data_IF_373667078433
#
_entry.id   IF_373667078433
#
_cell.length_a   1.000
_cell.length_b   1.000
_cell.length_c   1.000
_cell.angle_alpha   90.00
_cell.angle_beta   90.00
_cell.angle_gamma   90.00
#
_symmetry.space_group_name_H-M   'P 1'
#
loop_
_entity.id
_entity.type
_entity.pdbx_description
1 polymer ?
#
# COMPACT_ATOMS: atom_id res chain seq x y z
N UNK A 1 31.66 0.01 -41.78
CA UNK A 1 29.88 0.43 -41.06
C UNK A 1 29.81 -1.01 -39.82
N UNK A 2 30.16 -1.78 -39.59
CA UNK A 2 30.39 -3.09 -38.67
C UNK A 2 30.63 -1.75 -37.17
N UNK A 3 31.52 -1.17 -36.74
CA UNK A 3 32.64 -0.19 -36.23
C UNK A 3 31.83 0.73 -35.87
N UNK A 4 30.32 1.53 -36.52
CA UNK A 4 29.68 2.40 -36.84
C UNK A 4 28.28 1.56 -35.81
N UNK A 5 28.32 0.52 -36.12
CA UNK A 5 27.24 -0.36 -35.62
C UNK A 5 27.69 -0.69 -33.86
N UNK A 6 29.02 -1.34 -33.98
CA UNK A 6 29.52 -1.53 -32.63
C UNK A 6 29.50 -0.31 -31.31
N UNK A 7 30.43 0.67 -31.92
CA UNK A 7 30.07 2.59 -31.29
C UNK A 7 28.80 2.92 -31.30
N UNK A 8 27.74 1.89 -31.78
CA UNK A 8 25.77 2.88 -30.92
C UNK A 8 25.60 1.62 -29.88
N UNK A 9 26.49 0.52 -30.22
CA UNK A 9 26.31 -0.42 -28.89
C UNK A 9 26.69 -0.32 -27.59
N UNK A 10 27.67 0.09 -27.98
CA UNK A 10 29.44 0.44 -26.67
C UNK A 10 28.09 1.20 -25.60
N UNK A 11 28.06 2.57 -26.08
CA UNK A 11 27.70 3.78 -25.16
C UNK A 11 26.64 2.93 -24.22
N UNK A 12 25.70 1.90 -24.43
CA UNK A 12 24.50 1.70 -23.59
C UNK A 12 25.64 0.58 -22.69
N UNK A 13 26.22 -0.31 -23.26
CA UNK A 13 27.17 -1.52 -22.35
C UNK A 13 27.96 -0.15 -21.24
N UNK A 14 28.83 0.61 -21.51
CA UNK A 14 29.49 1.26 -20.64
C UNK A 14 28.85 1.59 -19.29
N UNK A 15 27.67 2.40 -19.74
CA UNK A 15 26.85 2.44 -18.60
C UNK A 15 26.27 1.69 -18.27
N UNK A 16 25.75 0.05 -18.22
CA UNK A 16 25.50 -0.80 -17.64
C UNK A 16 26.11 -1.44 -16.50
N UNK A 17 27.68 -1.60 -17.27
CA UNK A 17 29.35 -2.00 -16.66
C UNK A 17 29.54 -0.85 -15.11
N UNK A 18 29.06 0.75 -15.27
CA UNK A 18 29.39 1.38 -14.76
C UNK A 18 28.12 1.45 -13.73
N UNK A 19 27.07 1.15 -14.03
CA UNK A 19 26.03 0.98 -12.54
C UNK A 19 26.24 0.11 -12.11
N UNK A 20 26.89 -1.26 -12.75
CA UNK A 20 26.93 -2.33 -12.10
C UNK A 20 28.53 -2.48 -11.38
N UNK A 21 29.68 -1.41 -11.31
CA UNK A 21 30.58 -1.16 -10.82
C UNK A 21 30.28 -0.40 -9.68
N UNK A 22 29.85 0.53 -9.96
CA UNK A 22 29.54 1.35 -8.98
C UNK A 22 28.11 0.51 -7.60
N UNK A 23 27.53 -0.29 -8.18
CA UNK A 23 26.84 -1.38 -7.20
C UNK A 23 27.71 -2.45 -6.25
N UNK A 24 29.06 -3.14 -6.94
CA UNK A 24 29.95 -3.60 -6.23
C UNK A 24 31.00 -3.07 -5.70
N UNK A 25 31.20 -2.33 -5.54
CA UNK A 25 32.43 -1.38 -4.64
C UNK A 25 32.09 -1.02 -3.23
N UNK A 26 30.79 -0.68 -2.97
CA UNK A 26 30.29 -0.99 -1.62
C UNK A 26 30.03 -2.54 -1.24
N UNK A 27 30.58 -2.75 -0.19
CA UNK A 27 30.19 -4.05 0.23
C UNK A 27 29.79 -4.03 1.15
N UNK A 28 28.20 -3.83 0.95
CA UNK A 28 26.93 -3.90 2.38
C UNK A 28 27.33 -4.78 3.25
N UNK A 29 27.46 -4.40 4.21
CA UNK A 29 27.90 -4.84 5.73
C UNK A 29 26.56 -6.01 5.84
N UNK A 30 27.01 -6.92 5.75
CA UNK A 30 25.67 -7.93 5.82
C UNK A 30 25.16 -7.34 6.83
N UNK A 31 24.64 -6.49 7.87
CA UNK A 31 24.08 -5.72 8.78
C UNK A 31 22.87 -4.80 7.64
N UNK A 32 23.46 -4.69 7.14
CA UNK A 32 22.90 -3.90 5.68
C UNK A 32 21.50 -4.75 5.47
N UNK A 33 22.41 -6.04 4.84
CA UNK A 33 21.28 -6.97 4.25
C UNK A 33 20.68 -7.32 4.95
N UNK A 34 20.71 -7.64 6.25
CA UNK A 34 20.21 -8.06 7.48
C UNK A 34 18.75 -7.00 7.72
N UNK A 35 19.07 -5.72 7.65
CA UNK A 35 17.99 -4.32 7.88
C UNK A 35 16.87 -4.53 6.92
N UNK A 36 17.52 -4.71 5.52
CA UNK A 36 16.99 -4.48 3.95
C UNK A 36 15.78 -5.98 4.10
N UNK A 37 16.58 -7.05 4.79
CA UNK A 37 15.49 -8.53 5.03
C UNK A 37 14.82 -8.18 5.79
N UNK A 38 14.76 -7.56 6.76
CA UNK A 38 13.99 -6.93 8.26
C UNK A 38 12.66 -6.48 7.58
N UNK A 39 13.04 -5.69 7.18
CA UNK A 39 11.71 -4.37 6.56
C UNK A 39 11.30 -5.63 5.33
N UNK A 40 11.63 -6.31 4.64
CA UNK A 40 10.77 -7.20 3.53
C UNK A 40 9.65 -7.67 4.41
N UNK A 41 10.80 -8.74 5.36
CA UNK A 41 9.41 -9.57 6.76
C UNK A 41 8.62 -8.46 7.41
N UNK A 42 8.65 -7.18 7.48
CA UNK A 42 7.88 -6.70 8.39
C UNK A 42 6.31 -6.36 7.24
N UNK A 43 6.42 -6.09 5.69
CA UNK A 43 6.01 -6.12 4.96
C UNK A 43 4.79 -7.23 4.78
N UNK A 44 5.67 -8.43 4.27
CA UNK A 44 5.25 -9.60 4.39
C UNK A 44 4.25 -10.10 5.32
N UNK A 45 4.31 -9.75 6.55
CA UNK A 45 3.75 -9.94 7.99
C UNK A 45 2.56 -8.55 8.05
N UNK A 46 2.59 -7.39 7.35
CA UNK A 46 1.37 -6.97 7.15
C UNK A 46 0.35 -7.54 6.21
N UNK A 47 0.83 -7.42 5.11
CA UNK A 47 0.25 -8.36 4.13
C UNK A 47 -0.68 -9.62 4.31
N UNK A 48 0.30 -10.49 5.26
CA UNK A 48 -0.62 -11.77 5.89
C UNK A 48 -1.69 -11.17 6.86
N UNK A 49 -1.38 -10.25 7.19
CA UNK A 49 -2.22 -9.47 8.68
C UNK A 49 -3.31 -9.14 8.36
N UNK A 50 -3.45 -8.22 7.01
CA UNK A 50 -4.48 -7.68 6.10
C UNK A 50 -5.26 -8.67 5.39
N UNK A 51 -4.89 -9.66 5.07
CA UNK A 51 -5.66 -10.94 3.95
C UNK A 51 -6.02 -11.59 5.36
N UNK A 52 -5.83 -11.93 6.59
CA UNK A 52 -6.47 -12.44 7.79
C UNK A 52 -7.25 -11.92 8.67
N UNK A 53 -7.19 -10.21 8.59
CA UNK A 53 -8.51 -9.63 9.07
C UNK A 53 -9.61 -9.24 8.22
N UNK A 54 -9.30 -8.97 6.70
CA UNK A 54 -10.19 -8.72 5.34
C UNK A 54 -11.48 -10.11 5.82
N UNK A 55 -11.28 -10.86 5.83
CA UNK A 55 -12.30 -12.01 6.23
C UNK A 55 -13.26 -11.66 7.43
N UNK A 56 -12.52 -11.84 8.53
CA UNK A 56 -13.56 -11.96 9.75
C UNK A 56 -14.19 -10.47 9.50
N UNK A 57 -13.92 -9.67 9.23
CA UNK A 57 -14.64 -8.06 9.48
C UNK A 57 -15.62 -7.70 8.23
N UNK A 58 -15.37 -8.84 7.58
CA UNK A 58 -16.42 -8.48 6.28
C UNK A 58 -17.45 -9.39 6.86
N UNK A 59 -17.46 -10.54 7.24
CA UNK A 59 -18.52 -11.41 7.93
C UNK A 59 -19.06 -10.72 8.82
N UNK A 60 -18.55 -9.97 9.94
CA UNK A 60 -19.26 -9.43 11.04
C UNK A 60 -19.86 -8.77 10.53
N UNK A 61 -19.63 -7.60 9.39
CA UNK A 61 -20.63 -6.58 8.64
C UNK A 61 -21.64 -7.23 8.17
N UNK A 62 -21.75 -8.82 7.44
CA UNK A 62 -22.90 -9.12 6.76
C UNK A 62 -23.03 -8.67 5.61
N UNK A 63 -21.65 -8.27 4.86
CA UNK A 63 -22.25 -7.82 3.21
C UNK A 63 -22.35 -9.36 2.44
N UNK A 64 -22.85 -8.68 1.40
CA UNK A 64 -22.56 -10.30 0.33
C UNK A 64 -21.37 -10.37 -0.11
N UNK A 65 -21.09 -11.12 -0.82
CA UNK A 65 -19.74 -12.05 -1.48
C UNK A 65 -19.52 -10.63 -2.46
N UNK A 66 -20.54 -10.64 -3.09
CA UNK A 66 -20.13 -9.90 -4.17
C UNK A 66 -19.10 -8.63 -3.69
N UNK A 67 -19.64 -7.64 -2.72
CA UNK A 67 -19.07 -6.59 -2.64
C UNK A 67 -17.33 -6.72 -1.94
N UNK A 68 -17.29 -7.91 -1.62
CA UNK A 68 -15.96 -8.38 -1.33
C UNK A 68 -15.06 -8.54 -2.25
N UNK A 69 -15.09 -9.36 -3.39
CA UNK A 69 -14.98 -9.14 -4.83
C UNK A 69 -14.38 -7.58 -5.32
N UNK A 70 -15.42 -7.04 -5.03
CA UNK A 70 -14.65 -5.40 -5.11
C UNK A 70 -13.91 -4.74 -4.37
N UNK A 71 -13.84 -4.76 -3.60
CA UNK A 71 -12.72 -4.52 -2.13
C UNK A 71 -11.42 -5.08 -2.58
N UNK A 72 -11.70 -6.20 -3.05
CA UNK A 72 -10.03 -6.70 -3.18
C UNK A 72 -9.70 -6.36 -5.00
N UNK A 73 -10.80 -5.70 -5.82
CA UNK A 73 -10.25 -5.31 -6.82
C UNK A 73 -10.31 -3.83 -6.98
N UNK A 74 -10.26 -3.60 -6.23
CA UNK A 74 -10.50 -1.91 -5.88
C UNK A 74 -8.75 -1.42 -5.69
N UNK A 75 -7.42 -1.76 -4.95
CA UNK A 75 -6.45 -1.87 -5.21
C UNK A 75 -5.70 -2.09 -6.03
N UNK A 76 -6.07 -2.73 -6.73
CA UNK A 76 -4.86 -2.94 -8.53
C UNK A 76 -5.49 -2.00 -8.73
N UNK A 77 -6.80 -1.79 -9.11
CA UNK A 77 -7.15 -0.47 -10.06
C UNK A 77 -6.52 0.94 -9.47
N UNK A 78 -6.67 0.99 -8.36
CA UNK A 78 -6.06 2.60 -7.79
C UNK A 78 -4.82 2.25 -7.66
N UNK A 79 -3.89 1.78 -7.88
CA UNK A 79 -2.42 1.18 -7.83
C UNK A 79 -1.79 1.15 -8.83
N UNK A 80 -2.63 1.17 -10.12
CA UNK A 80 -2.11 1.28 -10.94
C UNK A 80 -2.37 3.11 -11.56
N UNK A 81 -3.08 3.43 -11.12
CA UNK A 81 -3.10 4.98 -11.22
C UNK A 81 -2.06 6.25 -10.52
N UNK A 82 -2.05 4.94 -8.77
CA UNK A 82 -1.41 6.53 -7.86
C UNK A 82 0.15 5.74 -7.88
N UNK A 83 0.53 4.40 -8.56
CA UNK A 83 1.75 3.99 -8.69
C UNK A 83 2.62 5.20 -9.16
N UNK A 84 2.28 5.33 -10.88
CA UNK A 84 3.02 6.14 -11.88
C UNK A 84 2.85 7.68 -11.48
N UNK A 85 1.81 8.03 -10.02
CA UNK A 85 1.94 9.51 -9.89
C UNK A 85 2.69 9.82 -8.65
N UNK A 86 2.65 8.78 -7.66
CA UNK A 86 3.95 8.47 -6.71
C UNK A 86 5.03 8.76 -7.11
N UNK A 87 5.69 7.80 -8.44
CA UNK A 87 6.92 7.86 -8.51
C UNK A 87 6.84 9.15 -9.12
N UNK A 88 6.60 9.92 -9.83
CA UNK A 88 6.20 10.79 -10.33
C UNK A 88 6.65 12.51 -9.37
N UNK A 89 6.29 12.34 -8.51
CA UNK A 89 5.89 13.17 -7.24
C UNK A 89 7.35 13.25 -6.41
N UNK A 90 7.50 12.12 -6.25
CA UNK A 90 8.81 11.06 -5.43
C UNK A 90 10.16 11.91 -6.46
N UNK A 91 9.90 12.00 -7.89
CA UNK A 91 11.41 12.74 -8.11
C UNK A 91 11.34 14.14 -8.24
N UNK A 92 10.09 15.08 -7.89
CA UNK A 92 9.70 16.33 -7.82
C UNK A 92 10.56 16.44 -6.38
N UNK A 93 10.38 16.32 -5.28
CA UNK A 93 10.42 15.94 -4.18
C UNK A 93 12.01 16.99 -3.37
N UNK A 94 11.77 18.03 -3.53
CA UNK A 94 13.41 18.45 -2.82
C UNK A 94 12.79 18.85 -1.23
N UNK A 95 12.96 17.63 -0.26
CA UNK A 95 12.87 18.30 1.17
C UNK A 95 14.35 18.12 1.53
N UNK A 96 14.38 18.82 2.66
CA UNK A 96 15.66 18.85 3.53
C UNK A 96 15.92 17.49 4.15
N UNK A 97 15.57 16.58 4.38
CA UNK A 97 15.60 15.53 4.57
C UNK A 97 16.20 14.22 3.76
N UNK A 98 15.96 14.49 2.70
CA UNK A 98 16.37 13.86 1.78
C UNK A 98 15.00 13.39 0.12
N UNK A 99 15.51 13.02 -0.85
CA UNK A 99 14.76 13.09 -1.61
C UNK A 99 13.26 11.92 -1.77
N UNK A 100 13.93 10.96 -0.84
CA UNK A 100 13.33 9.76 -0.80
C UNK A 100 12.77 8.89 0.48
N UNK A 101 13.21 9.89 1.49
CA UNK A 101 12.70 9.46 3.31
C UNK A 101 11.35 10.01 3.23
N UNK A 102 11.14 11.05 2.84
CA UNK A 102 9.48 12.47 3.28
C UNK A 102 8.44 10.37 2.56
N UNK A 103 8.54 10.08 1.28
CA UNK A 103 7.50 9.60 1.28
C UNK A 103 7.27 7.93 1.77
N UNK A 104 8.57 7.45 2.52
CA UNK A 104 8.57 6.27 3.19
C UNK A 104 7.90 6.73 4.49
N UNK A 105 8.04 7.68 5.24
CA UNK A 105 7.41 8.16 6.64
C UNK A 105 5.48 8.17 6.20
N UNK A 106 5.35 8.82 4.89
CA UNK A 106 3.79 9.45 4.44
C UNK A 106 3.48 7.80 4.41
N UNK A 107 4.03 7.05 4.23
CA UNK A 107 3.32 5.40 3.72
C UNK A 107 3.47 4.47 5.17
N UNK A 108 4.33 4.69 6.11
CA UNK A 108 4.61 3.96 7.50
C UNK A 108 3.57 4.79 8.18
N UNK A 109 2.79 6.03 8.57
CA UNK A 109 2.20 6.74 9.11
C UNK A 109 0.61 6.36 8.29
N UNK A 110 0.25 6.05 7.24
CA UNK A 110 -0.57 5.78 6.28
C UNK A 110 -0.54 4.66 6.67
N UNK A 111 -0.07 3.45 7.00
CA UNK A 111 -0.39 2.33 7.52
C UNK A 111 -0.64 2.17 8.76
N UNK A 112 -0.43 3.02 9.26
CA UNK A 112 -0.61 2.87 11.30
C UNK A 112 -2.12 3.29 11.30
N UNK A 113 -2.56 4.21 10.38
CA UNK A 113 -3.87 4.92 10.46
C UNK A 113 -4.68 3.92 9.17
N UNK A 114 -4.63 3.51 8.67
CA UNK A 114 -5.26 2.24 8.12
C UNK A 114 -5.35 1.18 9.05
N UNK A 115 -4.46 0.37 9.20
CA UNK A 115 -4.44 -0.14 10.75
C UNK A 115 -5.81 -0.14 11.76
N UNK A 116 -5.94 1.44 12.40
CA UNK A 116 -6.31 2.21 13.36
C UNK A 116 -7.82 2.10 13.01
N UNK A 117 -8.60 2.79 11.38
CA UNK A 117 -9.40 2.93 10.84
C UNK A 117 -10.29 1.28 10.65
N UNK A 118 -8.96 0.24 10.08
CA UNK A 118 -9.99 -1.11 10.25
C UNK A 118 -10.03 -1.83 11.13
N UNK A 119 -9.37 -1.27 12.41
CA UNK A 119 -9.70 -1.85 14.05
C UNK A 119 -10.67 -1.34 14.58
N UNK A 120 -11.00 0.06 14.50
CA UNK A 120 -12.14 0.78 15.16
C UNK A 120 -12.93 1.19 13.91
N UNK A 121 -13.25 0.47 13.06
CA UNK A 121 -14.11 1.40 12.07
C UNK A 121 -15.76 1.54 12.16
N UNK A 122 -15.77 0.59 13.36
CA UNK A 122 -17.58 0.86 13.85
C UNK A 122 -17.95 1.37 14.69
N UNK A 123 -16.42 1.87 15.53
CA UNK A 123 -16.80 2.84 16.54
C UNK A 123 -16.91 4.01 15.62
N UNK A 124 -15.72 4.27 14.58
CA UNK A 124 -15.54 5.67 14.07
C UNK A 124 -16.94 5.93 13.43
N UNK A 125 -17.40 4.61 12.68
CA UNK A 125 -18.81 5.07 12.33
C UNK A 125 -19.52 5.65 13.10
N UNK A 126 -19.79 4.71 14.25
CA UNK A 126 -20.77 5.23 15.13
C UNK A 126 -20.75 7.11 15.28
N UNK A 127 -19.17 7.27 15.93
CA UNK A 127 -19.19 8.80 16.27
C UNK A 127 -19.35 9.94 14.94
N UNK A 128 -19.15 9.65 13.21
CA UNK A 128 -19.64 9.72 12.17
C UNK A 128 -21.25 10.11 12.02
N UNK A 129 -22.11 9.53 12.87
CA UNK A 129 -23.31 9.64 12.81
C UNK A 129 -24.00 8.53 12.11
N UNK A 130 -23.70 7.49 12.21
CA UNK A 130 -24.05 6.00 12.67
C UNK A 130 -25.15 6.24 13.79
N UNK A 131 -26.40 6.52 13.49
CA UNK A 131 -27.40 6.36 14.41
C UNK A 131 -27.32 4.98 14.88
N UNK A 132 -27.76 4.38 16.25
CA UNK A 132 -28.36 3.32 16.39
C UNK A 132 -29.79 3.31 16.17
N UNK A 133 -30.02 2.63 15.34
CA UNK A 133 -31.35 2.52 14.74
C UNK A 133 -31.83 0.98 14.82
N UNK A 134 -31.29 1.18 16.64
CA UNK A 134 -31.76 -0.41 17.24
C UNK A 134 -33.25 -0.43 17.40
N UNK A 135 -34.34 0.06 16.33
CA UNK A 135 -35.34 0.15 17.48
C UNK A 135 -36.90 0.55 16.38
N UNK A 136 -36.59 0.06 14.76
CA UNK A 136 -38.07 -0.25 14.04
C UNK A 136 -37.14 -0.82 12.70
N UNK A 137 -37.53 -1.84 12.36
CA UNK A 137 -38.02 -2.90 11.44
C UNK A 137 -36.46 -3.87 11.36
N UNK A 138 -36.61 -4.91 11.79
CA UNK A 138 -36.07 -6.19 11.61
C UNK A 138 -35.78 -6.33 10.23
N UNK A 139 -35.99 -5.94 9.07
CA UNK A 139 -36.27 -6.26 8.17
C UNK A 139 -35.27 -5.29 6.95
N UNK A 140 -34.97 -4.51 7.54
CA UNK A 140 -34.05 -3.75 6.07
C UNK A 140 -32.32 -4.07 6.64
N UNK A 141 -31.70 -4.64 5.70
CA UNK A 141 -30.94 -5.36 5.55
C UNK A 141 -29.55 -4.46 6.88
N UNK A 142 -28.70 -5.47 7.08
CA UNK A 142 -27.86 -4.98 8.14
C UNK A 142 -26.49 -4.12 8.02
N UNK A 143 -26.22 -4.07 6.77
CA UNK A 143 -25.32 -2.81 6.08
C UNK A 143 -25.83 -1.60 6.16
N UNK A 144 -27.67 -1.35 5.97
CA UNK A 144 -27.75 0.00 5.66
C UNK A 144 -27.58 0.50 7.36
N UNK A 145 -27.48 0.34 8.22
CA UNK A 145 -27.48 0.88 9.60
C UNK A 145 -25.87 1.65 10.34
N UNK A 146 -24.94 0.75 9.23
CA UNK A 146 -23.68 1.15 10.20
C UNK A 146 -23.08 1.70 8.45
N UNK A 147 -23.69 2.28 7.53
CA UNK A 147 -23.23 2.47 6.54
C UNK A 147 -21.72 3.46 6.50
N UNK A 148 -21.65 4.57 7.21
CA UNK A 148 -20.49 5.21 7.33
C UNK A 148 -19.04 4.37 7.67
N UNK A 149 -19.56 3.64 8.88
CA UNK A 149 -18.64 2.65 9.35
C UNK A 149 -18.43 1.69 8.56
N UNK A 150 -19.30 1.00 7.64
CA UNK A 150 -18.86 0.29 6.75
C UNK A 150 -17.70 0.98 5.53
N UNK A 151 -17.73 2.02 5.36
CA UNK A 151 -17.44 2.84 4.23
C UNK A 151 -15.84 3.18 4.81
N UNK A 152 -15.71 3.10 6.04
CA UNK A 152 -14.64 3.95 6.47
C UNK A 152 -13.70 2.38 6.92
N UNK A 153 -14.41 1.89 7.13
CA UNK A 153 -13.70 -0.28 7.10
C UNK A 153 -13.07 0.03 5.54
N UNK A 154 -13.48 -0.11 4.99
CA UNK A 154 -13.71 -0.47 3.30
C UNK A 154 -12.18 0.45 3.01
N UNK A 155 -12.74 1.88 3.19
CA UNK A 155 -11.60 2.98 2.70
C UNK A 155 -9.97 2.56 3.12
N UNK A 156 -9.90 1.77 4.69
CA UNK A 156 -8.97 1.66 5.66
C UNK A 156 -8.15 0.58 5.12
N UNK A 157 -8.71 -0.51 4.88
CA UNK A 157 -8.73 -1.85 3.69
C UNK A 157 -7.85 -1.41 2.50
N UNK A 158 -8.53 -0.69 1.59
CA UNK A 158 -8.17 -0.39 0.62
C UNK A 158 -7.08 0.77 0.53
N UNK A 159 -6.47 1.23 1.49
CA UNK A 159 -5.33 1.84 1.86
C UNK A 159 -4.43 1.40 2.09
N UNK A 160 -4.54 0.12 3.51
CA UNK A 160 -3.33 -0.36 3.55
C UNK A 160 -2.93 -1.42 2.54
N UNK A 161 -3.99 -2.04 1.51
CA UNK A 161 -3.27 -2.89 0.68
C UNK A 161 -2.72 -1.83 -0.68
N UNK A 162 -2.94 -0.70 -1.10
CA UNK A 162 -2.43 -0.01 -1.51
C UNK A 162 -1.00 0.81 -0.79
N UNK A 163 -0.75 0.85 0.51
CA UNK A 163 0.44 1.27 0.97
C UNK A 163 1.27 -0.50 1.24
N UNK A 164 0.82 -1.50 1.37
CA UNK A 164 1.84 -2.46 1.37
C UNK A 164 2.66 -2.93 -0.25
N UNK A 165 1.19 -2.53 -1.53
CA UNK A 165 1.49 -3.01 -3.36
C UNK A 165 2.82 -1.75 -2.93
N UNK A 166 2.73 -0.55 -2.73
CA UNK A 166 3.28 0.52 -3.03
C UNK A 166 4.88 0.36 -2.37
N UNK A 167 4.95 -0.79 -0.97
CA UNK A 167 6.42 -0.67 -0.76
C UNK A 167 6.83 -2.06 -1.24
N UNK A 168 6.26 -2.78 -1.86
CA UNK A 168 7.05 -3.77 -2.67
C UNK A 168 7.57 -3.43 -4.29
N UNK A 169 6.88 -2.04 -4.63
CA UNK A 169 7.32 -1.70 -5.69
C UNK A 169 8.75 -1.26 -5.62
N UNK A 170 9.86 -1.87 -7.00
CA UNK A 170 11.08 -1.01 -6.91
C UNK A 170 11.09 0.28 -7.46
N UNK A 171 11.78 0.79 -6.43
CA UNK A 171 11.61 2.20 -6.63
C UNK A 171 13.12 3.03 -6.52
#
# INVERSE_FOLDING_TARGET
MVDFFKRRVQPHRDSYEQFAYETEENHKSKLDLVRLSAVVCGIEFCYAAETAFVSPILLQLGLPVIFMTWIWCLPPLIGFFLVPILGSLSDKCNTRIGRRRPFINIYSISILIGLLLVANGRTIGQWFGDLNYTSLNQTSLPFLSHKVGTIITILGVVLLDLDCDACQSPS
#
